data_IF_254544280614
#
_entry.id   IF_254544280614
#
_cell.length_a   1.000
_cell.length_b   1.000
_cell.length_c   1.000
_cell.angle_alpha   90.00
_cell.angle_beta   90.00
_cell.angle_gamma   90.00
#
_symmetry.space_group_name_H-M   'P 1'
#
loop_
_entity.id
_entity.type
_entity.pdbx_description
1 polymer ?
#
# COMPACT_ATOMS: atom_id res chain seq x y z
N UNK A 1 -0.35 22.49 6.98
CA UNK A 1 1.00 21.91 6.75
C UNK A 1 1.29 20.62 7.62
N UNK A 2 0.90 19.68 7.32
CA UNK A 2 0.83 18.08 7.69
C UNK A 2 2.16 17.93 7.05
N UNK A 3 3.43 17.98 7.56
CA UNK A 3 4.88 17.66 7.49
C UNK A 3 4.21 15.84 7.83
N UNK A 4 4.31 14.88 6.78
CA UNK A 4 4.29 13.41 7.32
C UNK A 4 5.08 13.43 7.53
N UNK A 5 5.18 12.91 9.55
CA UNK A 5 6.37 12.64 10.16
C UNK A 5 7.42 12.19 9.33
N UNK A 6 8.71 12.69 9.50
CA UNK A 6 9.77 12.24 8.80
C UNK A 6 9.92 10.94 7.66
N UNK A 7 9.61 10.50 6.87
CA UNK A 7 9.94 9.32 5.95
C UNK A 7 10.76 7.83 6.71
N UNK A 8 11.99 8.70 7.54
CA UNK A 8 13.24 7.92 8.04
C UNK A 8 12.43 7.11 9.05
N UNK A 9 11.73 7.30 9.89
CA UNK A 9 10.83 6.70 11.20
C UNK A 9 10.07 5.43 10.16
N UNK A 10 8.82 5.88 9.32
CA UNK A 10 8.20 5.15 8.94
C UNK A 10 8.94 3.86 8.10
N UNK A 11 10.09 4.35 7.46
CA UNK A 11 10.72 3.13 6.77
C UNK A 11 11.40 2.24 7.42
N UNK A 12 11.88 2.80 8.60
CA UNK A 12 12.47 1.67 9.55
C UNK A 12 11.73 0.35 9.71
N UNK A 13 10.35 0.75 10.33
CA UNK A 13 9.48 -0.83 10.82
C UNK A 13 9.31 -1.86 9.85
N UNK A 14 9.09 -2.86 9.99
CA UNK A 14 8.96 -4.15 9.63
C UNK A 14 7.99 -4.01 8.50
N UNK A 15 6.67 -3.54 9.23
CA UNK A 15 5.46 -3.50 8.32
C UNK A 15 5.03 -1.94 8.43
N UNK A 16 4.44 -1.96 6.98
CA UNK A 16 3.94 -0.59 6.70
C UNK A 16 2.24 -0.28 6.20
N UNK A 17 1.34 -0.26 6.92
CA UNK A 17 0.63 -0.10 6.57
C UNK A 17 -0.30 0.84 6.04
N UNK A 18 -0.69 0.78 5.11
CA UNK A 18 -1.40 2.33 3.92
C UNK A 18 -2.42 1.91 3.62
N UNK A 19 -3.99 2.54 4.51
CA UNK A 19 -4.98 2.23 4.62
C UNK A 19 -5.62 3.50 3.53
N UNK A 20 -6.61 2.94 2.87
CA UNK A 20 -7.26 3.56 1.99
C UNK A 20 -6.48 4.83 0.53
N UNK A 21 -5.77 3.80 0.48
CA UNK A 21 -5.25 4.29 -1.26
C UNK A 21 -6.55 4.79 -2.25
N UNK A 22 -5.87 5.85 -2.70
CA UNK A 22 -7.00 6.07 -3.91
C UNK A 22 -8.08 6.90 -3.40
N UNK A 23 -8.76 7.12 -2.07
CA UNK A 23 -9.60 8.10 -1.63
C UNK A 23 -9.31 9.33 -1.80
N UNK A 24 -8.05 10.23 -1.78
CA UNK A 24 -8.01 11.50 -2.34
C UNK A 24 -6.47 11.22 -3.33
N UNK A 25 -6.66 12.62 -4.64
CA UNK A 25 -5.27 12.22 -5.07
C UNK A 25 -4.12 12.50 -4.54
N UNK A 26 -3.14 12.09 -4.86
CA UNK A 26 -1.69 12.15 -4.87
C UNK A 26 -1.25 13.26 -5.33
N UNK A 27 -1.21 14.29 -4.76
CA UNK A 27 -0.13 15.84 -5.84
C UNK A 27 0.93 16.52 -5.50
N UNK A 28 1.91 17.08 -6.05
CA UNK A 28 3.04 17.40 -5.57
C UNK A 28 4.35 16.80 -4.65
N UNK A 29 4.14 17.13 -3.35
CA UNK A 29 5.57 16.82 -2.72
C UNK A 29 5.28 15.50 -2.08
N UNK A 30 3.58 15.25 -1.78
CA UNK A 30 3.30 13.67 -0.90
C UNK A 30 3.40 12.72 -2.00
N UNK A 31 2.86 12.58 -3.23
CA UNK A 31 3.87 11.81 -4.26
C UNK A 31 5.08 11.53 -3.80
N UNK A 32 6.16 11.95 -4.10
CA UNK A 32 7.37 11.89 -3.99
C UNK A 32 7.96 11.27 -3.16
N UNK A 33 7.68 12.04 -1.75
CA UNK A 33 7.63 11.70 -0.63
C UNK A 33 7.59 10.15 -0.43
N UNK A 34 6.03 9.68 -0.82
CA UNK A 34 5.25 8.27 -0.34
C UNK A 34 6.30 7.29 -1.77
N UNK A 35 6.90 8.03 -2.82
CA UNK A 35 7.75 6.78 -3.51
C UNK A 35 9.21 6.55 -2.74
N UNK A 36 9.62 8.08 -2.33
CA UNK A 36 11.07 7.54 -1.55
C UNK A 36 10.42 6.46 -0.11
N UNK A 37 9.98 6.42 0.22
CA UNK A 37 9.86 5.32 1.17
C UNK A 37 9.21 4.40 0.70
N UNK A 38 8.53 4.33 -0.42
CA UNK A 38 8.48 2.83 -0.92
C UNK A 38 9.41 2.43 -1.41
N UNK A 39 10.46 3.15 -1.88
CA UNK A 39 11.86 2.71 -2.73
C UNK A 39 12.91 2.00 -1.65
N UNK A 40 12.98 2.62 -0.76
CA UNK A 40 13.70 2.45 0.46
C UNK A 40 12.65 0.82 1.15
N UNK A 41 11.77 0.62 1.05
CA UNK A 41 11.36 -0.71 1.80
C UNK A 41 11.25 -1.74 0.62
N UNK A 42 11.36 -1.44 -0.51
CA UNK A 42 10.91 -2.63 -1.66
C UNK A 42 12.30 -2.98 -1.64
N UNK A 43 12.02 -5.32 -1.85
CA UNK A 43 13.01 -5.93 -1.85
C UNK A 43 13.15 -6.08 0.02
N UNK A 44 13.01 -5.34 0.62
CA UNK A 44 13.87 -5.20 1.92
C UNK A 44 12.62 -5.64 3.25
N UNK A 45 11.25 -5.01 3.50
CA UNK A 45 10.71 -4.92 4.62
C UNK A 45 8.63 -4.58 3.33
N UNK A 46 8.13 -5.17 4.98
CA UNK A 46 6.76 -5.14 4.05
C UNK A 46 5.94 -4.50 3.89
N UNK A 47 5.05 -4.16 2.75
CA UNK A 47 4.23 -3.18 2.83
C UNK A 47 2.49 -3.49 2.32
N UNK A 48 1.46 -3.46 3.15
CA UNK A 48 0.39 -3.54 3.15
C UNK A 48 -0.44 -2.95 2.52
N UNK A 49 -1.26 -2.46 1.27
CA UNK A 49 -1.73 -1.60 0.67
C UNK A 49 -3.71 -1.90 1.00
N UNK A 50 -4.36 -1.24 1.12
CA UNK A 50 -6.32 -1.49 1.31
C UNK A 50 -6.33 -0.45 0.34
N UNK A 51 -7.27 -0.96 -0.53
CA UNK A 51 -8.26 0.11 -1.92
C UNK A 51 -9.22 0.13 -1.85
N UNK A 52 -9.70 0.73 -1.97
CA UNK A 52 -11.54 0.34 -2.19
C UNK A 52 -11.37 0.28 -3.97
N UNK A 53 -10.66 1.27 -4.80
CA UNK A 53 -10.32 0.88 -6.25
C UNK A 53 -9.73 -0.18 -6.48
N UNK A 54 -9.74 -0.69 -7.30
CA UNK A 54 -9.59 -1.71 -8.64
C UNK A 54 -7.63 -1.11 -9.24
N UNK A 55 -6.72 -2.00 -8.55
CA UNK A 55 -5.39 -1.86 -9.04
C UNK A 55 -5.24 -0.92 -10.43
N UNK A 56 -5.92 -1.33 -11.79
CA UNK A 56 -5.88 -0.56 -12.65
C UNK A 56 -6.28 0.73 -12.45
N UNK A 57 -7.22 1.38 -11.75
CA UNK A 57 -7.26 3.02 -11.18
C UNK A 57 -6.55 3.25 -10.64
N UNK A 58 -5.13 2.88 -10.01
CA UNK A 58 -4.55 3.21 -8.88
C UNK A 58 -3.56 4.80 -9.34
N UNK A 59 -3.07 4.17 -10.95
CA UNK A 59 -2.25 4.83 -11.75
C UNK A 59 -2.88 6.73 -11.69
N UNK A 60 -4.35 6.51 -12.17
CA UNK A 60 -5.37 7.53 -12.01
C UNK A 60 -5.49 8.80 -10.44
N UNK A 61 -4.69 8.08 -9.67
CA UNK A 61 -5.04 8.42 -8.42
C UNK A 61 -3.67 9.54 -8.03
N UNK A 62 -2.52 8.94 -9.06
CA UNK A 62 -1.40 9.93 -8.76
C UNK A 62 -1.31 11.52 -9.73
N UNK A 63 -0.86 12.35 -9.19
CA UNK A 63 -0.76 13.39 -9.99
C UNK A 63 0.12 13.66 -11.33
N UNK A 64 0.96 13.33 -11.03
CA UNK A 64 2.60 13.17 -12.06
C UNK A 64 2.77 11.31 -12.44
N UNK A 65 1.90 10.87 -13.95
CA UNK A 65 2.40 9.84 -14.69
C UNK A 65 3.47 9.26 -14.64
N UNK A 66 4.71 9.95 -14.49
CA UNK A 66 5.83 9.45 -14.10
C UNK A 66 6.33 9.17 -12.85
N UNK A 67 5.60 9.91 -11.86
CA UNK A 67 6.03 9.02 -10.62
C UNK A 67 4.86 7.52 -10.08
N UNK A 68 3.35 8.60 -10.62
CA UNK A 68 2.84 6.86 -10.85
C UNK A 68 2.99 5.20 -11.65
N UNK A 69 3.53 5.38 -12.53
CA UNK A 69 4.65 4.53 -13.33
C UNK A 69 5.55 4.20 -12.55
N UNK A 70 6.69 4.63 -11.83
CA UNK A 70 7.56 4.88 -10.90
C UNK A 70 6.96 3.62 -9.89
N UNK A 71 6.29 4.51 -8.87
CA UNK A 71 6.14 4.09 -7.99
C UNK A 71 4.54 2.66 -7.86
N UNK A 72 3.72 2.74 -9.11
CA UNK A 72 3.66 0.85 -9.23
C UNK A 72 4.13 0.13 -9.79
N UNK A 73 5.53 0.48 -10.65
CA UNK A 73 5.71 -1.03 -10.75
C UNK A 73 6.41 -1.07 -9.65
N UNK A 74 7.26 -0.66 -8.78
CA UNK A 74 7.63 -0.84 -7.43
C UNK A 74 6.68 -1.88 -6.40
N UNK A 75 5.30 -1.20 -6.74
CA UNK A 75 4.35 -1.42 -5.29
C UNK A 75 4.09 -2.86 -6.18
N UNK A 76 3.64 -2.79 -7.57
CA UNK A 76 3.40 -4.55 -8.17
C UNK A 76 4.36 -5.62 -8.33
N UNK A 77 5.55 -5.19 -8.59
CA UNK A 77 6.39 -6.02 -9.30
C UNK A 77 6.66 -7.46 -8.32
N UNK A 78 5.69 -7.32 -7.13
CA UNK A 78 6.29 -7.99 -6.02
C UNK A 78 5.48 -8.52 -5.27
N UNK A 79 4.42 -7.89 -5.55
CA UNK A 79 2.80 -7.62 -5.16
C UNK A 79 1.76 -9.14 -5.00
N UNK A 80 0.87 -9.69 -3.46
CA UNK A 80 -0.20 -10.81 -3.89
C UNK A 80 -1.22 -10.19 -3.78
N UNK A 81 -2.04 -9.70 -4.73
CA UNK A 81 -3.60 -9.09 -5.01
C UNK A 81 -4.36 -10.25 -4.66
N UNK A 82 -5.23 -9.59 -2.82
CA UNK A 82 -5.73 -10.46 -2.77
C UNK A 82 -7.01 -9.57 -2.95
N UNK A 83 -8.07 -10.00 -4.10
CA UNK A 83 -9.29 -9.50 -4.81
C UNK A 83 -10.47 -10.05 -3.25
N UNK A 84 -11.04 -9.07 -2.76
CA UNK A 84 -11.93 -9.55 -1.70
C UNK A 84 -12.89 -8.91 -1.71
N UNK A 85 -14.20 -9.69 -1.96
CA UNK A 85 -15.62 -9.52 -2.85
C UNK A 85 -16.57 -9.35 -1.70
N UNK A 86 -18.37 -9.24 -2.27
CA UNK A 86 -19.08 -9.69 -1.05
C UNK A 86 -19.48 -7.85 0.28
N UNK A 87 -20.64 -7.93 0.54
CA UNK A 87 -20.78 -6.77 1.70
C UNK A 87 -20.22 -5.90 2.63
N UNK A 88 -20.71 -4.90 2.96
CA UNK A 88 -19.99 -4.21 3.96
C UNK A 88 -20.28 -4.34 5.02
N UNK A 89 -19.08 -5.08 5.84
CA UNK A 89 -19.14 -6.12 7.69
C UNK A 89 -19.64 -4.27 8.10
N UNK A 90 -19.58 -3.15 7.92
CA UNK A 90 -20.81 -1.84 8.56
C UNK A 90 -22.05 -2.17 8.61
N UNK A 91 -22.24 -2.84 7.53
CA UNK A 91 -24.17 -3.07 7.93
C UNK A 91 -24.25 -4.22 8.96
N UNK A 92 -23.12 -5.36 9.27
CA UNK A 92 -23.75 -6.44 10.13
C UNK A 92 -23.62 -5.39 11.21
N UNK A 93 -23.04 -4.89 12.04
CA UNK A 93 -23.68 -4.16 13.29
C UNK A 93 -25.02 -3.39 13.53
N UNK A 94 -25.66 -3.19 12.36
CA UNK A 94 -27.24 -2.93 13.03
C UNK A 94 -27.32 -4.33 12.84
N UNK A 95 -27.13 -5.86 12.15
CA UNK A 95 -27.82 -7.34 12.63
C UNK A 95 -26.82 -8.32 12.73
N UNK A 96 -26.65 -8.92 13.71
CA UNK A 96 -26.01 -10.25 13.80
C UNK A 96 -26.38 -11.37 13.26
N UNK A 97 -25.68 -11.17 11.64
CA UNK A 97 -25.46 -12.95 12.01
C UNK A 97 -24.29 -13.07 10.47
N UNK A 98 -23.58 -14.22 10.64
CA UNK A 98 -22.57 -14.67 9.69
C UNK A 98 -23.09 -15.28 8.39
N UNK A 99 -22.07 -14.64 7.26
CA UNK A 99 -21.42 -15.32 6.70
C UNK A 99 -20.78 -14.39 5.74
N UNK A 100 -19.32 -14.80 5.33
CA UNK A 100 -18.65 -14.62 3.96
C UNK A 100 -17.64 -13.27 3.51
N UNK A 101 -17.06 -12.47 4.12
CA UNK A 101 -16.14 -11.78 4.02
C UNK A 101 -15.44 -11.74 2.98
N UNK A 102 -15.50 -11.35 1.50
CA UNK A 102 -14.13 -9.96 1.67
C UNK A 102 -14.03 -8.97 1.25
N UNK A 103 -12.70 -7.69 1.78
CA UNK A 103 -12.88 -6.23 1.38
C UNK A 103 -11.06 -6.17 0.73
N UNK A 104 -10.80 -5.82 -0.36
CA UNK A 104 -9.82 -5.78 -0.74
C UNK A 104 -8.00 -5.99 -0.04
N UNK A 105 -7.38 -6.54 0.24
CA UNK A 105 -6.16 -6.72 0.88
C UNK A 105 -5.19 -7.09 -0.41
N UNK A 106 -4.25 -5.57 -0.63
CA UNK A 106 -3.08 -5.98 -1.36
C UNK A 106 -1.84 -6.73 -0.71
N UNK A 107 -1.77 -7.68 -0.15
CA UNK A 107 -0.86 -8.39 0.64
C UNK A 107 0.62 -8.46 0.22
N UNK A 108 1.38 -7.43 0.05
CA UNK A 108 2.62 -7.38 -1.30
C UNK A 108 3.29 -8.59 0.03
N UNK A 109 4.01 -9.64 -1.05
CA UNK A 109 4.53 -10.90 -0.60
C UNK A 109 6.28 -11.17 -1.23
N UNK A 110 7.15 -10.73 -0.44
CA UNK A 110 8.42 -10.44 -0.71
C UNK A 110 8.89 -12.11 -0.54
N UNK A 111 9.48 -12.85 -0.56
CA UNK A 111 9.94 -14.23 -0.30
C UNK A 111 10.56 -13.82 1.04
N UNK A 112 10.01 -14.87 2.09
CA UNK A 112 10.73 -15.45 2.86
C UNK A 112 11.85 -16.23 2.64
N UNK A 113 12.91 -15.68 2.33
CA UNK A 113 14.48 -16.52 2.34
C UNK A 113 15.26 -15.50 3.91
N UNK A 114 15.65 -15.92 4.99
CA UNK A 114 16.46 -15.83 5.70
C UNK A 114 17.42 -16.42 4.89
N UNK A 115 17.84 -14.18 4.65
CA UNK A 115 19.64 -14.41 4.39
C UNK A 115 19.72 -12.71 4.80
N UNK A 116 20.38 -12.29 5.23
CA UNK A 116 20.98 -11.19 5.66
C UNK A 116 21.38 -10.68 4.64
N UNK A 117 20.90 -9.09 4.02
CA UNK A 117 21.55 -8.53 3.28
C UNK A 117 20.41 -7.29 3.30
N UNK A 118 20.25 -6.84 3.83
CA UNK A 118 19.75 -5.47 4.16
C UNK A 118 20.21 -4.95 4.99
N UNK A 119 21.91 -4.52 4.48
CA UNK A 119 22.67 -3.67 5.01
C UNK A 119 22.73 -2.46 5.05
N UNK A 120 22.52 -1.36 5.79
CA UNK A 120 22.48 -0.02 6.14
C UNK A 120 24.20 0.51 5.24
N UNK A 121 22.95 1.81 4.64
CA UNK A 121 23.67 3.23 4.67
C UNK A 121 22.99 3.95 5.30
#
# INVERSE_FOLDING_TARGET
MGHFLTADQWAKGDLLFLDGWGMAPLEGQDQHDLLELIDDRVGCRFTLVTSQLPVSKWHDTIGDPTVADAMLDRLLQSSTQIQLKGESMRKEKEETQATSFPAIITHCRVRFRLHKRCQSS
#
